data_IF_206211250307
#
_entry.id   IF_206211250307
#
_cell.length_a   1.000
_cell.length_b   1.000
_cell.length_c   1.000
_cell.angle_alpha   90.00
_cell.angle_beta   90.00
_cell.angle_gamma   90.00
#
_symmetry.space_group_name_H-M   'P 1'
#
loop_
_entity.id
_entity.type
_entity.pdbx_description
1 polymer ?
#
# COMPACT_ATOMS: atom_id res chain seq x y z
N UNK A 1 -1.70 1.09 -23.90
CA UNK A 1 -0.70 1.82 -23.55
C UNK A 1 0.85 1.27 -24.78
N UNK A 2 0.91 1.34 -25.43
CA UNK A 2 2.04 0.88 -26.16
C UNK A 2 3.71 1.90 -25.56
N UNK A 3 4.40 1.10 -25.13
CA UNK A 3 5.61 1.27 -25.00
C UNK A 3 6.59 0.33 -24.90
N UNK A 4 7.11 -0.11 -26.37
CA UNK A 4 8.22 -1.11 -26.40
C UNK A 4 8.34 -0.68 -28.14
N UNK A 5 9.84 0.17 -27.70
CA UNK A 5 10.73 0.05 -29.61
C UNK A 5 11.03 1.14 -29.78
N UNK A 6 11.87 2.47 -29.00
CA UNK A 6 12.57 2.94 -30.45
C UNK A 6 13.86 2.72 -29.51
N UNK A 7 14.65 2.33 -30.80
CA UNK A 7 15.66 1.63 -30.50
C UNK A 7 16.89 3.21 -30.77
N UNK A 8 17.46 3.24 -29.70
CA UNK A 8 19.14 3.11 -29.64
C UNK A 8 19.74 3.53 -28.26
N UNK A 9 21.00 2.46 -27.76
CA UNK A 9 21.39 2.32 -26.14
C UNK A 9 22.08 3.31 -26.22
N UNK A 10 21.52 4.60 -25.73
CA UNK A 10 21.93 5.30 -24.59
C UNK A 10 22.44 4.30 -23.29
N UNK A 11 23.92 3.80 -23.56
CA UNK A 11 24.03 3.56 -22.42
C UNK A 11 24.48 4.00 -20.82
N UNK A 12 24.25 5.20 -21.02
CA UNK A 12 23.88 5.81 -19.98
C UNK A 12 22.75 6.07 -19.27
N UNK A 13 21.37 5.63 -19.81
CA UNK A 13 20.21 5.53 -19.74
C UNK A 13 19.96 3.99 -18.88
N UNK A 14 20.41 3.07 -19.94
CA UNK A 14 20.44 1.92 -19.14
C UNK A 14 20.90 1.04 -18.43
N UNK A 15 22.42 2.14 -17.94
CA UNK A 15 22.88 1.96 -16.85
C UNK A 15 22.50 2.75 -15.16
N UNK A 16 22.09 4.17 -15.66
CA UNK A 16 20.79 4.75 -14.85
C UNK A 16 20.32 4.00 -13.95
N UNK A 17 19.07 3.69 -15.26
CA UNK A 17 17.86 2.34 -14.73
C UNK A 17 18.48 0.78 -13.68
N UNK A 18 19.79 0.31 -14.06
CA UNK A 18 19.74 -0.78 -13.69
C UNK A 18 20.35 -0.13 -12.14
N UNK A 19 20.83 0.71 -12.04
CA UNK A 19 22.08 1.25 -10.79
C UNK A 19 20.32 1.66 -9.64
N UNK A 20 19.30 2.53 -10.58
CA UNK A 20 18.83 3.20 -9.60
C UNK A 20 17.52 2.13 -9.09
N UNK A 21 17.15 0.69 -9.69
CA UNK A 21 16.90 -0.28 -9.57
C UNK A 21 17.51 -1.33 -8.43
N UNK A 22 18.56 -1.18 -8.28
CA UNK A 22 19.89 -1.84 -7.41
C UNK A 22 19.74 -1.78 -6.18
N UNK A 23 19.71 0.11 -6.60
CA UNK A 23 19.54 0.93 -4.78
C UNK A 23 18.17 0.64 -4.47
N UNK A 24 17.34 0.73 -4.88
CA UNK A 24 15.32 -0.04 -4.79
C UNK A 24 15.45 -1.27 -3.55
N UNK A 25 16.38 -2.21 -4.60
CA UNK A 25 16.43 -3.51 -3.99
C UNK A 25 17.20 -3.29 -2.49
N UNK A 26 18.58 -3.04 -2.90
CA UNK A 26 19.20 -2.99 -1.41
C UNK A 26 18.71 -2.37 -0.46
N UNK A 27 17.83 -0.88 -0.76
CA UNK A 27 16.94 -0.72 0.46
C UNK A 27 15.87 -1.04 1.23
N UNK A 28 15.48 -2.10 -0.06
CA UNK A 28 14.27 -2.65 0.68
C UNK A 28 14.13 -4.30 1.17
N UNK A 29 15.39 -4.70 0.63
CA UNK A 29 15.39 -5.98 0.55
C UNK A 29 16.82 -7.12 1.38
N UNK A 30 17.72 -5.93 1.42
CA UNK A 30 19.14 -5.99 1.66
C UNK A 30 19.18 -5.46 3.50
N UNK A 31 19.71 -6.09 4.53
CA UNK A 31 19.75 -5.62 5.89
C UNK A 31 21.02 -5.54 6.05
N UNK A 32 21.65 -4.36 5.63
CA UNK A 32 22.84 -4.44 5.86
C UNK A 32 22.80 -3.34 7.09
N UNK A 33 22.21 -2.81 8.29
CA UNK A 33 22.24 -2.15 9.19
C UNK A 33 22.33 -3.56 10.36
N UNK A 34 23.68 -3.63 10.81
CA UNK A 34 23.57 -4.18 12.66
C UNK A 34 22.66 -3.25 13.57
N UNK A 35 21.91 -3.96 13.83
CA UNK A 35 21.00 -3.33 15.20
C UNK A 35 21.35 -4.45 16.43
N UNK A 36 20.70 -3.73 17.53
CA UNK A 36 20.87 -4.88 18.84
C UNK A 36 19.77 -5.95 19.29
N UNK A 37 19.02 -6.36 18.24
CA UNK A 37 18.46 -7.44 18.15
C UNK A 37 18.59 -8.32 16.39
N UNK A 38 19.39 -7.70 15.64
CA UNK A 38 19.85 -8.21 14.09
C UNK A 38 20.40 -7.64 13.24
N UNK A 39 20.25 -8.16 11.99
CA UNK A 39 20.45 -7.59 11.04
C UNK A 39 18.81 -6.41 10.26
N UNK A 40 18.64 -5.37 10.53
CA UNK A 40 17.48 -4.33 10.03
C UNK A 40 17.82 -3.98 8.59
N UNK A 41 16.41 -3.75 7.85
CA UNK A 41 16.21 -3.31 6.44
C UNK A 41 16.74 -1.98 6.92
N UNK A 42 16.94 -1.28 5.51
CA UNK A 42 18.19 -0.07 5.71
C UNK A 42 16.56 0.86 5.77
N UNK A 43 15.15 0.53 5.11
CA UNK A 43 14.41 1.52 4.85
C UNK A 43 13.66 1.47 6.25
N UNK A 44 13.75 0.43 7.32
CA UNK A 44 13.45 0.34 8.82
C UNK A 44 14.44 1.11 9.81
N UNK A 45 15.59 1.28 9.41
CA UNK A 45 16.24 2.20 9.71
C UNK A 45 16.10 3.69 9.59
N UNK A 46 15.75 4.13 8.37
CA UNK A 46 14.67 5.24 8.11
C UNK A 46 14.16 5.74 9.08
N UNK A 47 12.98 5.05 8.93
CA UNK A 47 12.20 5.07 9.33
C UNK A 47 12.02 5.16 10.94
N UNK A 48 13.31 4.49 11.95
CA UNK A 48 13.49 4.64 13.16
C UNK A 48 13.87 6.23 13.72
N UNK A 49 15.33 6.49 12.73
CA UNK A 49 15.41 7.57 12.45
C UNK A 49 14.54 8.76 12.34
N UNK A 50 13.53 8.77 11.63
CA UNK A 50 12.56 9.54 11.78
C UNK A 50 11.52 9.69 12.65
N UNK A 51 11.14 8.33 13.55
CA UNK A 51 10.21 8.11 14.69
C UNK A 51 11.27 8.85 15.89
N UNK A 52 12.35 8.63 16.02
CA UNK A 52 13.26 9.87 16.95
C UNK A 52 13.15 11.05 16.29
N UNK A 53 13.34 11.41 15.68
CA UNK A 53 13.12 12.82 15.34
C UNK A 53 11.79 13.40 15.93
N UNK A 54 11.02 12.35 15.20
CA UNK A 54 9.63 13.29 15.38
C UNK A 54 8.68 12.55 17.13
N UNK A 55 9.42 11.95 17.61
CA UNK A 55 8.94 11.50 19.37
C UNK A 55 7.77 12.28 19.77
N UNK A 56 8.02 13.26 19.84
CA UNK A 56 6.69 14.35 21.01
C UNK A 56 5.55 14.63 19.99
N UNK A 57 5.73 14.83 18.83
CA UNK A 57 4.61 15.40 17.84
C UNK A 57 4.16 13.87 16.87
N UNK A 58 4.57 12.79 17.03
CA UNK A 58 4.08 11.41 16.34
C UNK A 58 2.32 11.08 17.35
N UNK A 59 2.14 11.17 18.45
CA UNK A 59 1.40 10.96 18.97
C UNK A 59 0.06 12.09 18.12
N UNK A 60 0.20 13.39 18.56
CA UNK A 60 -0.30 14.63 17.84
C UNK A 60 -0.70 13.93 16.27
N UNK A 61 -0.21 13.83 15.20
CA UNK A 61 0.01 13.52 14.16
C UNK A 61 -0.59 12.30 14.12
N UNK A 62 -0.61 11.08 14.53
CA UNK A 62 -1.77 10.19 14.57
C UNK A 62 -3.22 10.04 15.22
N UNK A 63 -3.04 11.01 15.98
CA UNK A 63 -4.71 11.66 16.53
C UNK A 63 -5.48 12.31 15.14
N UNK A 64 -4.67 13.74 14.54
CA UNK A 64 -4.95 14.42 13.78
C UNK A 64 -5.25 13.46 12.55
N UNK A 65 -4.52 12.26 11.60
CA UNK A 65 -4.45 11.49 11.12
C UNK A 65 -5.74 10.72 11.19
N UNK A 66 -6.53 10.08 12.15
CA UNK A 66 -7.88 9.47 12.56
C UNK A 66 -8.84 10.42 12.62
N UNK A 67 -8.61 11.76 13.37
CA UNK A 67 -9.90 12.59 13.29
C UNK A 67 -9.98 13.21 12.07
N UNK A 68 -9.02 13.63 11.10
CA UNK A 68 -8.99 14.11 9.61
C UNK A 68 -9.44 12.83 8.91
N UNK A 69 -9.48 11.69 8.96
CA UNK A 69 -10.03 10.42 8.18
C UNK A 69 -12.10 10.40 8.64
N UNK A 70 -11.91 10.96 10.29
CA UNK A 70 -13.18 10.59 10.30
C UNK A 70 -14.10 12.06 10.11
N UNK A 71 -13.41 13.65 9.99
CA UNK A 71 -14.27 14.25 9.51
C UNK A 71 -14.27 14.27 7.81
N UNK A 72 -13.61 13.90 7.34
CA UNK A 72 -13.73 13.67 5.59
C UNK A 72 -14.54 13.16 5.79
N UNK A 73 -14.72 11.64 6.40
CA UNK A 73 -15.61 10.54 6.15
C UNK A 73 -17.46 11.69 6.75
N UNK A 74 -17.31 12.27 7.42
CA UNK A 74 -18.81 12.57 7.86
C UNK A 74 -18.61 13.95 7.14
N UNK A 75 -17.67 14.91 6.65
CA UNK A 75 -18.09 15.76 5.31
C UNK A 75 -18.49 15.39 4.04
N UNK A 76 -18.37 13.99 3.61
CA UNK A 76 -18.29 13.57 2.18
C UNK A 76 -19.38 12.68 2.21
N UNK A 77 -20.15 12.77 3.63
CA UNK A 77 -22.09 12.28 3.72
C UNK A 77 -23.11 13.32 3.67
N UNK A 78 -22.89 14.62 4.27
CA UNK A 78 -23.57 15.59 4.63
C UNK A 78 -23.09 16.55 3.63
N UNK A 79 -22.24 16.56 3.24
CA UNK A 79 -21.95 17.69 1.78
C UNK A 79 -21.71 17.01 0.86
N UNK A 80 -22.60 17.32 -0.43
CA UNK A 80 -22.84 17.00 -1.75
C UNK A 80 -22.09 17.90 -2.43
N UNK A 81 -21.63 18.86 -1.71
CA UNK A 81 -20.67 20.02 -2.47
C UNK A 81 -19.65 19.53 -2.69
N UNK A 82 -18.74 18.84 -3.11
CA UNK A 82 -17.41 18.76 -2.81
C UNK A 82 -17.59 16.77 -3.99
N UNK A 83 -17.93 17.03 -5.10
CA UNK A 83 -17.67 16.11 -5.97
C UNK A 83 -16.39 15.05 -6.01
N UNK A 84 -15.52 15.64 -5.51
CA UNK A 84 -13.99 14.74 -5.60
C UNK A 84 -14.21 14.19 -4.21
N UNK A 85 -14.80 14.88 -2.90
CA UNK A 85 -14.89 14.34 -1.60
C UNK A 85 -16.08 12.81 -1.73
N UNK A 86 -16.90 13.41 -2.42
CA UNK A 86 -18.28 12.33 -2.15
C UNK A 86 -17.87 10.94 -3.35
N UNK A 87 -16.74 11.38 -4.46
CA UNK A 87 -16.55 10.18 -4.86
C UNK A 87 -15.41 9.38 -4.33
N UNK A 88 -14.31 9.82 -3.12
CA UNK A 88 -13.39 9.19 -2.84
C UNK A 88 -13.79 8.34 -1.92
N UNK A 89 -14.61 9.40 -0.57
CA UNK A 89 -14.96 8.90 0.35
C UNK A 89 -16.67 8.50 0.71
N UNK A 90 -17.44 8.55 -0.27
CA UNK A 90 -19.07 8.38 -0.17
C UNK A 90 -19.12 6.55 -0.34
N UNK A 91 -18.06 5.79 -0.90
CA UNK A 91 -18.84 4.39 -0.85
C UNK A 91 -18.30 3.80 0.11
N UNK A 92 -17.73 4.65 1.39
CA UNK A 92 -17.47 4.06 3.03
C UNK A 92 -18.68 3.77 3.73
N UNK A 93 -18.62 2.52 3.77
CA UNK A 93 -19.25 1.89 4.65
C UNK A 93 -19.89 2.61 6.31
N UNK A 94 -21.17 2.54 6.92
CA UNK A 94 -21.28 2.91 8.21
C UNK A 94 -20.11 2.40 9.05
N UNK A 95 -19.88 1.14 9.10
CA UNK A 95 -19.05 0.18 9.95
C UNK A 95 -17.69 0.61 9.92
N UNK A 96 -17.19 1.42 8.86
CA UNK A 96 -16.05 1.87 9.03
C UNK A 96 -15.63 2.75 9.80
N UNK A 97 -16.59 4.18 9.53
CA UNK A 97 -16.78 5.19 10.59
C UNK A 97 -16.94 4.79 12.06
N UNK A 98 -18.05 3.58 12.24
CA UNK A 98 -17.83 3.33 13.55
C UNK A 98 -16.44 2.88 13.88
N UNK A 99 -15.60 2.28 13.86
CA UNK A 99 -14.19 1.41 13.59
C UNK A 99 -13.41 2.48 13.67
N UNK A 100 -13.37 3.67 12.84
CA UNK A 100 -11.90 4.58 13.39
C UNK A 100 -12.54 5.36 14.39
N UNK A 101 -13.54 5.92 14.71
CA UNK A 101 -14.26 6.48 15.81
C UNK A 101 -13.70 5.75 17.33
N UNK A 102 -14.40 4.61 17.39
CA UNK A 102 -13.27 3.79 18.31
C UNK A 102 -11.93 3.83 18.73
N UNK A 103 -11.31 3.43 17.28
CA UNK A 103 -9.69 3.67 17.75
C UNK A 103 -9.27 5.43 17.61
N UNK A 104 -9.95 6.37 17.29
CA UNK A 104 -10.00 7.91 17.80
C UNK A 104 -10.48 7.73 19.26
N UNK A 105 -11.22 7.42 20.33
CA UNK A 105 -11.55 7.16 21.72
C UNK A 105 -10.58 6.57 22.14
N UNK A 106 -10.18 5.09 21.62
CA UNK A 106 -9.40 4.54 22.23
C UNK A 106 -7.95 5.34 22.63
N UNK A 107 -7.47 5.78 21.25
CA UNK A 107 -5.97 6.31 20.77
C UNK A 107 -6.44 7.76 21.94
N UNK A 108 -6.92 8.28 21.90
CA UNK A 108 -7.06 9.73 22.89
C UNK A 108 -7.04 9.40 24.34
N UNK A 109 -7.98 8.68 24.64
CA UNK A 109 -7.63 7.69 26.10
C UNK A 109 -6.64 7.58 26.87
N UNK A 110 -5.66 6.75 25.81
CA UNK A 110 -4.55 6.52 25.82
C UNK A 110 -3.22 7.78 25.76
N UNK A 111 -3.62 9.05 25.18
CA UNK A 111 -2.93 10.10 25.34
C UNK A 111 -2.80 10.69 26.51
N UNK A 112 -4.56 10.76 26.70
CA UNK A 112 -4.80 11.53 27.68
C UNK A 112 -4.53 11.03 29.20
N UNK A 113 -4.38 9.72 29.54
CA UNK A 113 -4.26 8.70 30.20
C UNK A 113 -5.19 8.79 31.22
N UNK A 114 -6.67 8.72 30.71
CA UNK A 114 -8.02 8.78 31.01
C UNK A 114 -9.29 7.93 30.29
N UNK A 115 -9.16 6.71 31.54
CA UNK A 115 -9.98 5.90 31.12
C UNK A 115 -9.58 4.31 31.69
N UNK A 116 -10.36 3.28 31.84
CA UNK A 116 -10.08 1.91 32.67
C UNK A 116 -8.71 1.23 32.27
N UNK A 117 -8.29 0.86 33.84
CA UNK A 117 -6.50 0.96 33.69
C UNK A 117 -6.26 -0.25 33.26
N UNK A 118 -7.23 -1.24 32.35
CA UNK A 118 -7.15 -2.86 31.72
C UNK A 118 -6.70 -2.03 29.92
N UNK A 119 -7.55 -0.84 29.90
CA UNK A 119 -7.37 -1.03 28.38
C UNK A 119 -5.98 0.62 28.01
N UNK A 120 -5.55 1.25 29.40
CA UNK A 120 -4.30 2.38 29.04
C UNK A 120 -3.29 1.70 29.50
N UNK A 121 -3.04 0.15 30.22
CA UNK A 121 -1.76 -0.36 30.54
C UNK A 121 -1.14 -0.46 29.03
N UNK A 122 -0.10 -0.79 29.63
CA UNK A 122 1.58 -0.31 28.32
C UNK A 122 1.44 -1.44 28.19
N UNK A 123 0.52 -2.78 28.29
CA UNK A 123 0.78 -4.20 27.20
C UNK A 123 -0.39 -4.11 26.18
N UNK A 124 -1.07 -2.61 26.16
CA UNK A 124 -2.37 -2.55 25.57
C UNK A 124 -2.47 -1.50 24.95
N UNK A 125 -3.06 -0.21 25.71
CA UNK A 125 -3.05 0.97 24.92
C UNK A 125 -1.24 1.47 24.11
N UNK A 126 -0.39 1.59 25.45
CA UNK A 126 0.78 1.80 24.94
C UNK A 126 1.51 1.01 23.72
N UNK A 127 1.24 -0.05 23.55
CA UNK A 127 1.75 -1.01 22.50
C UNK A 127 1.07 -0.77 21.18
N UNK A 128 -0.29 -1.35 21.30
CA UNK A 128 -1.26 -0.02 20.05
C UNK A 128 -1.01 1.20 19.62
N UNK A 129 -0.65 2.11 20.35
CA UNK A 129 -0.04 3.54 19.97
C UNK A 129 1.17 3.52 19.47
N UNK A 130 2.05 2.68 20.20
CA UNK A 130 3.28 2.78 19.34
C UNK A 130 3.45 1.90 18.21
N UNK A 131 2.59 0.96 17.82
CA UNK A 131 2.38 0.02 16.44
C UNK A 131 1.67 1.27 15.85
N UNK A 132 0.67 2.03 16.03
CA UNK A 132 0.24 2.89 14.83
C UNK A 132 1.33 4.32 14.90
N UNK A 133 1.69 4.64 15.81
CA UNK A 133 3.11 5.48 15.17
C UNK A 133 3.92 5.10 14.20
N UNK A 134 4.40 3.59 14.78
CA UNK A 134 5.35 2.99 13.60
C UNK A 134 4.71 2.81 12.36
N UNK A 135 3.69 2.17 11.80
CA UNK A 135 3.15 2.12 10.59
C UNK A 135 2.75 3.62 10.43
N UNK A 136 2.43 4.44 10.60
CA UNK A 136 2.02 6.20 10.12
C UNK A 136 3.40 6.16 9.14
N UNK A 137 4.27 6.69 9.81
CA UNK A 137 5.79 6.84 9.64
C UNK A 137 6.08 5.95 8.09
N UNK A 138 6.46 4.30 8.33
CA UNK A 138 6.57 3.58 7.26
C UNK A 138 5.88 3.48 6.19
N UNK A 139 4.35 3.32 6.36
CA UNK A 139 3.50 3.88 5.27
C UNK A 139 4.17 5.19 4.20
N UNK A 140 4.12 6.37 5.22
CA UNK A 140 4.86 7.36 4.07
C UNK A 140 6.17 7.37 3.84
N UNK A 141 6.95 7.16 4.25
CA UNK A 141 8.87 6.78 3.90
C UNK A 141 8.50 5.52 3.12
N UNK A 142 7.94 4.33 3.15
CA UNK A 142 7.49 3.39 2.31
C UNK A 142 7.02 4.08 1.07
N UNK A 143 5.49 4.61 1.23
CA UNK A 143 4.93 5.08 0.23
C UNK A 143 5.75 6.38 -1.02
N UNK A 144 6.75 6.89 -0.45
CA UNK A 144 7.86 7.58 -1.19
C UNK A 144 8.31 6.29 -1.96
N UNK A 145 9.57 5.82 -1.45
CA UNK A 145 10.09 4.94 -2.13
C UNK A 145 9.88 3.29 -2.71
N UNK A 146 8.37 3.23 -2.61
CA UNK A 146 7.71 2.13 -3.56
C UNK A 146 7.75 2.41 -4.93
N UNK A 147 7.08 3.86 -5.30
CA UNK A 147 7.43 4.56 -6.74
C UNK A 147 8.48 4.39 -7.49
N UNK A 148 9.76 4.52 -6.51
CA UNK A 148 11.06 4.45 -7.15
C UNK A 148 11.38 2.99 -7.47
N UNK A 149 10.97 1.76 -6.76
CA UNK A 149 10.79 0.46 -7.07
C UNK A 149 10.26 0.11 -8.55
N UNK A 150 8.68 0.66 -8.54
CA UNK A 150 7.85 0.57 -9.33
C UNK A 150 7.83 1.06 -10.79
N UNK A 151 8.23 2.40 -10.82
CA UNK A 151 8.82 3.58 -11.96
C UNK A 151 9.99 3.30 -12.64
N UNK A 152 10.87 2.50 -12.17
CA UNK A 152 12.18 2.12 -12.66
C UNK A 152 12.41 1.23 -13.70
N UNK A 153 11.07 0.41 -13.60
CA UNK A 153 10.98 -1.12 -14.81
C UNK A 153 11.46 -2.25 -14.62
N UNK A 154 12.25 -2.20 -13.06
CA UNK A 154 12.57 -3.81 -12.63
C UNK A 154 11.37 -4.42 -12.78
N UNK A 155 10.43 -3.55 -12.02
CA UNK A 155 8.77 -4.57 -11.67
C UNK A 155 8.64 -5.05 -13.72
N UNK A 156 9.17 -4.67 -14.35
CA UNK A 156 8.52 -5.32 -15.72
C UNK A 156 9.23 -6.20 -16.34
N UNK A 157 10.54 -6.13 -15.85
CA UNK A 157 11.27 -6.75 -16.51
C UNK A 157 11.44 -8.22 -15.81
N UNK A 158 10.86 -8.12 -14.49
CA UNK A 158 10.75 -9.24 -13.52
C UNK A 158 9.38 -9.89 -14.00
N UNK A 159 8.10 -9.28 -14.65
CA UNK A 159 7.29 -9.59 -15.11
C UNK A 159 7.45 -10.18 -16.33
N UNK A 160 8.42 -10.00 -17.23
CA UNK A 160 8.79 -10.61 -18.47
C UNK A 160 9.62 -11.91 -18.41
N UNK A 161 10.31 -11.52 -17.11
CA UNK A 161 11.15 -13.11 -16.85
C UNK A 161 10.47 -14.21 -16.08
N UNK A 162 9.07 -13.64 -15.49
CA UNK A 162 8.09 -14.58 -15.15
C UNK A 162 6.97 -15.23 -16.23
N UNK A 163 6.99 -14.04 -17.07
CA UNK A 163 6.13 -14.75 -18.25
C UNK A 163 6.13 -16.08 -19.32
N UNK A 164 7.98 -16.25 -19.23
CA UNK A 164 7.74 -17.46 -20.01
C UNK A 164 7.48 -18.78 -19.11
N UNK A 165 7.73 -18.49 -17.70
CA UNK A 165 7.09 -19.49 -16.59
C UNK A 165 5.89 -19.64 -16.09
N UNK A 166 5.32 -18.57 -16.63
CA UNK A 166 3.84 -18.45 -16.13
C UNK A 166 2.53 -19.48 -17.18
N UNK A 167 3.14 -19.43 -18.53
CA UNK A 167 2.79 -20.17 -19.67
C UNK A 167 2.54 -21.04 -19.37
N UNK A 168 3.70 -22.22 -19.23
CA UNK A 168 3.36 -23.43 -19.05
C UNK A 168 2.56 -23.89 -17.83
N UNK A 169 2.72 -23.02 -16.99
CA UNK A 169 1.75 -23.54 -15.33
C UNK A 169 0.57 -22.83 -14.90
N UNK A 170 0.27 -21.95 -15.24
CA UNK A 170 -0.92 -21.04 -15.57
C UNK A 170 -2.16 -20.75 -17.16
N UNK A 171 -1.26 -20.83 -18.14
CA UNK A 171 -2.24 -20.69 -19.41
C UNK A 171 -2.43 -19.18 -19.60
N UNK A 172 -1.56 -18.15 -18.99
CA UNK A 172 -1.83 -17.11 -18.81
C UNK A 172 -1.09 -16.10 -19.74
N UNK A 173 -1.99 -15.27 -20.29
CA UNK A 173 -1.14 -13.94 -21.21
C UNK A 173 -0.42 -13.43 -20.13
N UNK A 174 1.66 -13.33 -21.11
CA UNK A 174 2.41 -12.76 -20.03
C UNK A 174 1.85 -10.73 -19.62
N UNK A 175 0.88 -10.47 -20.25
CA UNK A 175 0.55 -9.21 -19.51
C UNK A 175 0.13 -9.60 -17.90
N UNK A 176 -0.68 -10.71 -17.91
CA UNK A 176 -1.42 -10.92 -16.85
C UNK A 176 -0.21 -11.15 -15.25
N UNK A 177 1.07 -11.49 -16.00
CA UNK A 177 2.43 -11.83 -14.72
C UNK A 177 2.75 -10.71 -14.39
N UNK A 178 3.04 -9.71 -15.10
CA UNK A 178 3.29 -8.27 -14.97
C UNK A 178 2.35 -7.89 -13.83
N UNK A 179 1.10 -7.82 -14.25
CA UNK A 179 -0.27 -7.45 -13.20
C UNK A 179 -0.24 -8.08 -11.83
N UNK A 180 0.67 -9.78 -11.55
CA UNK A 180 0.26 -10.12 -10.67
C UNK A 180 1.53 -9.25 -9.73
N UNK A 181 2.54 -9.56 -10.37
CA UNK A 181 4.05 -8.82 -9.40
C UNK A 181 3.67 -7.59 -9.15
N UNK A 182 2.75 -6.66 -10.39
CA UNK A 182 2.46 -5.19 -9.47
C UNK A 182 1.68 -4.92 -8.52
N UNK A 183 0.36 -6.53 -8.13
CA UNK A 183 -0.75 -6.42 -7.57
C UNK A 183 0.17 -6.82 -5.85
N UNK A 184 0.94 -8.15 -5.98
CA UNK A 184 2.10 -8.74 -4.75
C UNK A 184 2.85 -7.24 -3.93
N UNK A 185 3.68 -6.44 -5.23
CA UNK A 185 4.67 -5.65 -4.24
C UNK A 185 3.96 -4.18 -4.06
N UNK A 186 3.11 -3.82 -4.63
CA UNK A 186 2.32 -2.35 -4.36
C UNK A 186 1.15 -2.10 -3.67
N UNK A 187 0.34 -2.58 -4.17
CA UNK A 187 -1.13 -2.96 -3.59
C UNK A 187 -2.49 -3.75 -4.69
N UNK A 188 -2.62 -4.59 -4.22
CA UNK A 188 -4.62 -5.29 -5.03
C UNK A 188 -4.90 -4.59 -5.73
N UNK A 189 -5.34 -3.20 -5.29
CA UNK A 189 -5.86 -1.97 -5.48
C UNK A 189 -5.38 -1.61 -7.04
N UNK A 190 -4.10 -1.22 -7.35
CA UNK A 190 -3.71 -1.15 -8.52
C UNK A 190 -3.56 -1.95 -9.10
N UNK A 191 -3.47 -3.46 -9.39
CA UNK A 191 -3.36 -4.52 -9.99
C UNK A 191 -4.69 -4.44 -11.19
N UNK A 192 -6.23 -4.63 -10.12
CA UNK A 192 -6.91 -4.76 -10.62
C UNK A 192 -7.77 -2.92 -11.38
N UNK A 193 -6.74 -1.89 -10.96
CA UNK A 193 -7.06 -0.56 -11.81
C UNK A 193 -6.28 -0.86 -12.84
N UNK A 194 -5.10 -1.30 -13.24
CA UNK A 194 -4.34 -1.97 -14.29
C UNK A 194 -5.11 -3.09 -15.13
N UNK A 195 -5.92 -3.86 -14.74
CA UNK A 195 -6.30 -4.68 -15.36
C UNK A 195 -7.69 -4.50 -15.96
N UNK A 196 -8.18 -3.79 -15.20
CA UNK A 196 -9.42 -2.86 -15.71
C UNK A 196 -9.11 -1.91 -16.97
N UNK A 197 -8.35 -0.86 -16.97
CA UNK A 197 -7.61 -0.54 -17.75
C UNK A 197 -6.96 -1.19 -19.15
N UNK A 198 -6.74 -2.24 -18.77
CA UNK A 198 -6.17 -3.59 -20.01
C UNK A 198 -7.38 -4.03 -20.53
N UNK A 199 -8.45 -4.10 -19.91
CA UNK A 199 -9.83 -4.70 -19.91
C UNK A 199 -10.64 -3.97 -21.05
N UNK A 200 -10.53 -2.85 -20.87
CA UNK A 200 -10.93 -1.23 -21.82
C UNK A 200 -10.32 -1.51 -22.76
N UNK A 201 -9.08 -1.16 -23.30
CA UNK A 201 -8.13 -0.92 -24.20
C UNK A 201 -8.06 -1.72 -25.15
N UNK A 202 -7.56 -3.59 -24.07
CA UNK A 202 -7.41 -4.44 -25.46
C UNK A 202 -9.10 -5.73 -25.92
N UNK A 203 -10.38 -5.08 -25.93
CA UNK A 203 -11.66 -5.36 -26.33
C UNK A 203 -11.39 -7.10 -25.95
N UNK A 204 -10.73 -7.47 -24.96
CA UNK A 204 -10.33 -8.49 -24.38
C UNK A 204 -11.94 -9.77 -24.44
N UNK A 205 -12.29 -10.38 -25.60
CA UNK A 205 -13.37 -11.15 -25.67
C UNK A 205 -13.16 -11.72 -24.68
N UNK A 206 -14.50 -11.94 -23.47
CA UNK A 206 -14.48 -13.30 -22.88
C UNK A 206 -14.36 -14.47 -22.85
N UNK A 207 -12.57 -14.53 -22.31
CA UNK A 207 -12.23 -15.68 -21.67
C UNK A 207 -13.03 -15.84 -20.42
N UNK A 208 -14.30 -16.62 -20.72
CA UNK A 208 -15.13 -17.28 -19.47
C UNK A 208 -13.92 -17.87 -18.51
N UNK A 209 -13.72 -17.10 -17.05
CA UNK A 209 -13.06 -17.83 -16.17
C UNK A 209 -13.33 -19.74 -16.32
N UNK A 210 -12.82 -20.28 -16.19
CA UNK A 210 -12.60 -21.63 -16.61
C UNK A 210 -13.57 -22.48 -15.18
N UNK A 211 -13.54 -21.74 -13.90
CA UNK A 211 -14.44 -21.27 -13.16
C UNK A 211 -14.65 -20.06 -12.47
N UNK A 212 -16.13 -20.08 -12.58
CA UNK A 212 -16.64 -18.97 -12.07
C UNK A 212 -16.62 -18.86 -10.69
N UNK A 213 -16.09 -17.87 -9.93
CA UNK A 213 -15.32 -18.08 -8.11
C UNK A 213 -16.68 -17.82 -7.79
N UNK A 214 -17.09 -18.81 -7.01
CA UNK A 214 -18.34 -19.47 -6.26
C UNK A 214 -18.94 -17.80 -5.65
N UNK A 215 -19.98 -17.24 -5.83
CA UNK A 215 -20.25 -15.97 -5.32
C UNK A 215 -20.55 -16.06 -3.83
N UNK A 216 -20.03 -16.55 -2.93
CA UNK A 216 -19.44 -16.62 -1.78
C UNK A 216 -18.01 -15.49 -1.40
N UNK A 217 -17.27 -15.86 -2.69
CA UNK A 217 -15.52 -15.46 -2.96
C UNK A 217 -16.46 -14.04 -3.33
N UNK A 218 -17.07 -13.67 -4.18
CA UNK A 218 -17.07 -12.08 -4.58
C UNK A 218 -17.61 -11.48 -3.36
N UNK A 219 -18.25 -11.83 -2.34
CA UNK A 219 -18.89 -11.33 -1.16
C UNK A 219 -17.88 -10.93 -0.02
N UNK A 220 -17.03 -11.89 -0.29
CA UNK A 220 -15.79 -11.63 0.90
C UNK A 220 -14.75 -10.59 0.48
N UNK A 221 -14.57 -10.09 -1.02
CA UNK A 221 -13.61 -9.68 -1.57
C UNK A 221 -14.36 -8.13 -0.92
N UNK A 222 -15.94 -8.06 -1.38
CA UNK A 222 -16.02 -6.70 -1.13
C UNK A 222 -16.26 -6.16 0.45
N UNK A 223 -15.83 -7.04 1.31
CA UNK A 223 -15.37 -7.04 2.24
C UNK A 223 -13.95 -6.34 2.78
N UNK A 224 -13.01 -6.65 1.92
CA UNK A 224 -11.48 -6.47 1.85
C UNK A 224 -11.40 -5.37 1.04
N UNK A 225 -12.02 -4.80 0.37
CA UNK A 225 -12.13 -3.56 -0.33
C UNK A 225 -12.57 -2.72 0.34
N UNK A 226 -12.25 -2.54 1.81
CA UNK A 226 -12.93 -1.59 2.70
C UNK A 226 -11.64 -0.40 3.03
#
# INVERSE_FOLDING_TARGET
MGIYMNSKPAIKNTLKFIVMSLIGILYFFVPLVPSDKGKGVLLVYSVNIIKSALSPWLSALVMISIGSLILLCITARLTDKFPTLTRLYGGVKTYSIVLYLIGFILSGMTILQIGPEYLIGPAVGGQGLGLAKTVLVTIVVAGLMVPFITEFGLLEYIGVLIEPLMRPVFKVPGYAAIDAVTSFVANPTLGIFFTNKLYKEKNIQRAKPPVSPPTSVLSAWDFLQC
#
